data_IF_606515169777
#
_entry.id   IF_606515169777
#
_cell.length_a   1.000
_cell.length_b   1.000
_cell.length_c   1.000
_cell.angle_alpha   90.00
_cell.angle_beta   90.00
_cell.angle_gamma   90.00
#
_symmetry.space_group_name_H-M   'P 1'
#
loop_
_entity.id
_entity.type
_entity.pdbx_description
1 polymer ?
#
# COMPACT_ATOMS: atom_id res chain seq x y z
N UNK A 1 8.25 -7.24 17.42
CA UNK A 1 8.07 -5.72 16.74
C UNK A 1 6.97 -5.58 17.16
N UNK A 2 6.33 -4.11 17.27
CA UNK A 2 5.18 -3.60 17.12
C UNK A 2 4.23 -4.21 16.51
N UNK A 3 4.71 -4.51 14.90
CA UNK A 3 3.80 -4.72 13.62
C UNK A 3 3.61 -6.25 14.07
N UNK A 4 4.32 -6.98 14.34
CA UNK A 4 3.88 -8.52 14.74
C UNK A 4 3.01 -8.33 16.11
N UNK A 5 3.12 -7.79 17.17
CA UNK A 5 1.99 -7.91 17.87
C UNK A 5 0.32 -7.83 17.34
N UNK A 6 0.35 -6.74 16.22
CA UNK A 6 -0.79 -6.11 15.60
C UNK A 6 -1.10 -7.65 14.89
N UNK A 7 -0.44 -8.38 15.16
CA UNK A 7 -0.60 -9.40 13.94
C UNK A 7 -1.13 -10.64 14.94
N UNK A 8 -1.52 -10.65 16.11
CA UNK A 8 -1.80 -11.54 16.90
C UNK A 8 -3.27 -12.30 16.62
N UNK A 9 -4.20 -11.72 15.64
CA UNK A 9 -5.87 -11.82 15.76
C UNK A 9 -5.49 -13.12 14.82
N UNK A 10 -6.69 -13.92 15.96
CA UNK A 10 -6.87 -15.55 15.25
C UNK A 10 -7.65 -16.00 14.26
N UNK A 11 -7.98 -14.24 12.75
CA UNK A 11 -8.18 -13.86 11.79
C UNK A 11 -7.06 -14.35 10.97
N UNK A 12 -5.64 -14.36 11.07
CA UNK A 12 -4.67 -14.63 10.83
C UNK A 12 -4.47 -16.24 10.71
N UNK A 13 -4.46 -16.73 9.74
CA UNK A 13 -4.06 -17.89 9.10
C UNK A 13 -2.17 -18.30 8.83
N UNK A 14 -1.85 -17.13 8.21
CA UNK A 14 -0.67 -17.37 7.81
C UNK A 14 0.46 -15.91 7.98
N UNK A 15 1.43 -15.72 8.22
CA UNK A 15 2.29 -14.42 8.77
C UNK A 15 3.46 -14.57 7.14
N UNK A 16 3.67 -13.97 6.17
CA UNK A 16 4.73 -14.29 5.36
C UNK A 16 6.06 -13.20 6.08
N UNK A 17 7.34 -13.09 6.02
CA UNK A 17 8.48 -12.60 6.03
C UNK A 17 9.39 -11.93 5.32
N UNK A 18 9.13 -10.95 3.90
CA UNK A 18 9.90 -10.93 3.31
C UNK A 18 11.07 -10.04 3.54
N UNK A 19 12.25 -10.86 3.49
CA UNK A 19 13.50 -10.00 4.42
C UNK A 19 14.47 -10.15 3.19
N UNK A 20 14.94 -9.09 2.59
CA UNK A 20 16.19 -8.41 1.71
C UNK A 20 17.09 -8.24 2.31
N UNK A 21 17.24 -8.36 3.27
CA UNK A 21 18.77 -7.89 4.13
C UNK A 21 19.52 -9.06 4.48
N UNK A 22 18.95 -10.62 4.34
CA UNK A 22 19.20 -11.79 4.43
C UNK A 22 19.80 -11.62 5.92
N UNK A 23 19.55 -10.98 7.15
CA UNK A 23 20.11 -11.11 8.79
C UNK A 23 19.73 -12.26 9.32
N UNK A 24 20.48 -13.06 9.72
CA UNK A 24 20.23 -14.37 10.39
C UNK A 24 18.97 -14.34 11.61
N UNK A 25 19.46 -13.02 12.53
CA UNK A 25 18.35 -12.89 13.57
C UNK A 25 17.29 -12.24 13.19
N UNK A 26 16.35 -12.04 12.02
CA UNK A 26 15.48 -12.30 11.63
C UNK A 26 14.89 -13.40 11.48
N UNK A 27 15.27 -14.15 10.78
CA UNK A 27 15.24 -15.59 10.87
C UNK A 27 14.74 -16.25 11.86
N UNK A 28 16.00 -16.12 12.85
CA UNK A 28 15.78 -16.85 13.97
C UNK A 28 14.58 -16.44 14.76
N UNK A 29 13.82 -14.83 14.35
CA UNK A 29 13.06 -14.77 15.49
C UNK A 29 11.89 -14.94 14.78
N UNK A 30 11.75 -15.36 13.17
CA UNK A 30 10.23 -15.64 12.79
C UNK A 30 10.15 -16.96 13.31
N UNK A 31 11.29 -18.12 13.99
CA UNK A 31 10.93 -19.27 13.56
C UNK A 31 10.16 -19.48 15.28
N UNK A 32 10.22 -18.29 16.15
CA UNK A 32 9.61 -18.36 17.65
C UNK A 32 8.29 -18.34 17.36
N UNK A 33 7.25 -18.22 16.33
CA UNK A 33 6.29 -17.82 15.82
C UNK A 33 5.73 -19.36 14.72
N UNK A 34 4.70 -19.85 15.28
CA UNK A 34 4.40 -21.30 14.20
C UNK A 34 3.73 -20.97 13.06
N UNK A 35 3.34 -19.55 13.02
CA UNK A 35 2.37 -19.23 11.50
C UNK A 35 3.22 -18.33 11.22
N UNK A 36 4.40 -17.75 11.02
CA UNK A 36 5.13 -17.29 10.75
C UNK A 36 6.29 -17.64 9.41
N UNK A 37 6.28 -17.78 8.73
CA UNK A 37 7.18 -18.28 7.21
C UNK A 37 8.21 -17.03 7.08
N UNK A 38 9.83 -17.42 7.02
CA UNK A 38 10.32 -16.46 7.15
C UNK A 38 11.07 -16.78 5.36
N UNK A 39 10.88 -15.79 4.60
CA UNK A 39 11.49 -15.96 3.00
C UNK A 39 12.21 -14.82 2.95
N UNK A 40 13.67 -15.39 2.65
CA UNK A 40 15.06 -14.63 2.15
C UNK A 40 15.33 -14.54 1.03
N UNK A 41 15.18 -12.91 0.55
CA UNK A 41 14.90 -12.97 -0.77
C UNK A 41 16.06 -11.64 -1.35
N UNK A 42 16.54 -11.67 -2.42
CA UNK A 42 17.25 -10.54 -3.30
C UNK A 42 16.73 -9.11 -2.98
N UNK A 43 17.28 -8.07 -3.32
CA UNK A 43 16.03 -6.71 -2.87
C UNK A 43 15.64 -6.47 -4.73
N UNK A 44 14.42 -7.63 -4.82
CA UNK A 44 14.11 -7.43 -5.79
C UNK A 44 13.18 -5.96 -6.44
N UNK A 45 12.92 -5.08 -5.53
CA UNK A 45 11.87 -3.89 -5.14
C UNK A 45 10.36 -4.46 -4.23
N UNK A 46 9.86 -3.34 -3.98
CA UNK A 46 8.55 -3.71 -3.10
C UNK A 46 7.55 -4.78 -3.67
N UNK A 47 7.10 -3.95 -4.47
CA UNK A 47 5.86 -5.08 -5.71
C UNK A 47 6.23 -6.79 -5.87
N UNK A 48 7.46 -6.57 -6.49
CA UNK A 48 8.16 -8.13 -6.43
C UNK A 48 8.88 -9.21 -5.18
N UNK A 49 8.56 -8.50 -4.18
CA UNK A 49 8.89 -8.92 -2.81
C UNK A 49 7.06 -9.40 -2.30
N UNK A 50 7.12 -8.47 -2.19
CA UNK A 50 5.05 -8.74 -1.90
C UNK A 50 4.67 -10.08 -2.92
N UNK A 51 4.64 -10.25 -4.17
CA UNK A 51 4.77 -11.27 -4.61
C UNK A 51 4.95 -12.96 -4.63
N UNK A 52 6.09 -12.68 -4.04
CA UNK A 52 6.51 -14.14 -3.49
C UNK A 52 5.39 -14.91 -2.02
N UNK A 53 4.86 -14.14 -1.65
CA UNK A 53 3.73 -14.63 -0.84
C UNK A 53 2.57 -14.60 -1.51
N UNK A 54 2.15 -13.34 -2.26
CA UNK A 54 0.66 -13.40 -3.41
C UNK A 54 0.66 -15.03 -4.06
N UNK A 55 1.53 -15.22 -4.57
CA UNK A 55 1.45 -16.28 -5.74
C UNK A 55 1.16 -17.52 -4.84
N UNK A 56 1.72 -17.74 -3.42
CA UNK A 56 1.53 -18.72 -2.45
C UNK A 56 0.26 -18.90 -2.07
N UNK A 57 -0.68 -17.54 -1.85
CA UNK A 57 -2.07 -17.57 -1.87
C UNK A 57 -2.68 -17.71 -2.49
N UNK A 58 -2.38 -16.99 -4.16
CA UNK A 58 -3.42 -16.90 -4.97
C UNK A 58 -4.40 -17.93 -4.89
N UNK A 59 -4.24 -19.32 -5.47
CA UNK A 59 -4.84 -20.50 -5.89
C UNK A 59 -5.38 -21.10 -4.15
N UNK A 60 -5.33 -20.55 -3.02
CA UNK A 60 -5.39 -21.31 -1.50
C UNK A 60 -6.94 -20.89 -1.25
N UNK A 61 -7.60 -21.22 -0.07
CA UNK A 61 -8.72 -20.97 0.51
C UNK A 61 -8.90 -19.64 1.31
N UNK A 62 -8.08 -18.76 1.06
CA UNK A 62 -7.96 -17.56 1.59
C UNK A 62 -8.88 -16.34 1.01
N UNK A 63 -9.34 -15.90 1.75
CA UNK A 63 -10.15 -15.02 1.22
C UNK A 63 -9.64 -13.26 0.85
N UNK A 64 -8.55 -13.20 1.63
CA UNK A 64 -8.18 -11.92 2.22
C UNK A 64 -6.46 -12.40 2.28
N UNK A 65 -5.98 -10.71 1.31
CA UNK A 65 -4.23 -10.84 1.85
C UNK A 65 -3.85 -9.63 2.21
N UNK A 66 -2.89 -9.31 3.39
CA UNK A 66 -2.45 -8.29 3.86
C UNK A 66 -1.05 -8.03 3.16
N UNK A 67 -0.98 -6.73 2.59
CA UNK A 67 0.36 -6.58 2.32
C UNK A 67 0.34 -5.23 3.29
N UNK A 68 1.73 -5.16 4.01
CA UNK A 68 2.42 -4.31 5.94
C UNK A 68 3.36 -3.70 5.71
N UNK A 69 3.38 -2.73 5.90
CA UNK A 69 5.13 -2.21 6.18
C UNK A 69 5.02 -2.79 7.37
N UNK A 70 6.26 -3.19 8.06
CA UNK A 70 7.16 -3.50 9.30
C UNK A 70 6.83 -2.28 10.42
N UNK A 71 7.30 -1.07 10.07
CA UNK A 71 7.04 0.20 10.77
C UNK A 71 4.85 0.47 11.16
N UNK A 72 4.11 -0.22 10.61
CA UNK A 72 2.68 -0.19 11.00
C UNK A 72 2.61 -0.93 11.81
N UNK A 73 1.79 -0.28 12.90
CA UNK A 73 0.97 -1.31 14.21
C UNK A 73 -0.56 -0.71 14.03
N UNK A 74 -1.00 -1.76 15.26
CA UNK A 74 -2.57 -1.26 15.56
C UNK A 74 -3.20 -1.93 16.69
N UNK A 75 -4.12 -2.02 16.92
CA UNK A 75 -4.98 -2.90 17.56
C UNK A 75 -5.41 -4.55 16.96
N UNK A 76 -5.14 -5.42 17.32
CA UNK A 76 -5.50 -7.01 16.54
C UNK A 76 -6.71 -6.72 16.05
N UNK A 77 -8.01 -6.40 16.61
CA UNK A 77 -9.27 -6.36 16.64
C UNK A 77 -9.69 -5.57 15.46
N UNK A 78 -8.95 -5.08 14.87
CA UNK A 78 -8.78 -4.10 13.70
C UNK A 78 -9.22 -5.18 12.82
N UNK A 79 -9.05 -6.26 12.55
CA UNK A 79 -8.40 -7.11 11.43
C UNK A 79 -9.88 -7.93 11.44
N UNK A 80 -10.27 -7.75 12.33
CA UNK A 80 -11.99 -8.73 12.56
C UNK A 80 -12.82 -7.62 11.97
N UNK A 81 -12.60 -6.63 12.12
CA UNK A 81 -13.91 -5.37 11.42
C UNK A 81 -13.72 -5.53 10.74
N UNK A 82 -12.64 -5.51 9.85
CA UNK A 82 -12.18 -5.31 8.56
C UNK A 82 -12.32 -6.51 7.68
N UNK A 83 -12.35 -7.60 8.15
CA UNK A 83 -13.02 -9.02 7.29
C UNK A 83 -14.35 -9.08 7.71
N UNK A 84 -14.96 -8.93 8.90
CA UNK A 84 -16.52 -8.37 8.52
C UNK A 84 -16.90 -7.52 7.63
N UNK A 85 -16.48 -6.29 7.17
CA UNK A 85 -17.20 -5.16 6.15
C UNK A 85 -16.83 -5.63 5.09
N UNK A 86 -15.64 -6.63 4.47
CA UNK A 86 -14.94 -6.89 3.54
C UNK A 86 -15.74 -8.27 3.07
N UNK A 87 -16.79 -8.80 4.33
CA UNK A 87 -17.39 -10.24 3.59
C UNK A 87 -19.12 -9.94 3.62
N UNK A 88 -19.47 -8.74 4.15
CA UNK A 88 -20.65 -8.37 3.78
C UNK A 88 -20.68 -7.22 2.45
N UNK A 89 -19.19 -6.54 2.01
CA UNK A 89 -18.92 -6.00 0.33
C UNK A 89 -18.48 -6.26 -0.59
N UNK A 90 -18.89 -7.70 -0.97
CA UNK A 90 -18.37 -8.13 -2.28
C UNK A 90 -17.79 -7.25 -3.19
N UNK A 91 -18.39 -5.97 -3.40
CA UNK A 91 -17.55 -5.23 -4.24
C UNK A 91 -16.52 -4.49 -3.75
N UNK A 92 -16.06 -4.40 -2.63
CA UNK A 92 -14.79 -4.05 -2.67
C UNK A 92 -13.50 -4.86 -2.77
N UNK A 93 -12.41 -4.81 -3.64
CA UNK A 93 -10.96 -5.35 -3.59
C UNK A 93 -9.74 -4.58 -2.64
N UNK A 94 -10.21 -3.76 -2.10
CA UNK A 94 -8.82 -3.42 -2.10
C UNK A 94 -9.60 -2.03 -0.75
N UNK A 95 -8.91 -2.26 0.52
CA UNK A 95 -9.60 -1.30 1.49
C UNK A 95 -8.04 -0.43 2.44
N UNK A 96 -7.62 1.00 3.08
CA UNK A 96 -7.14 1.18 3.75
C UNK A 96 -8.07 1.77 4.80
N UNK A 97 -7.47 1.67 6.44
CA UNK A 97 -8.20 2.60 7.38
C UNK A 97 -7.34 3.81 7.57
N UNK A 98 -8.46 4.62 8.04
CA UNK A 98 -7.81 6.16 8.74
C UNK A 98 -6.04 5.25 9.56
N UNK A 99 -5.01 6.49 8.75
CA UNK A 99 -3.79 6.18 8.94
C UNK A 99 -3.17 7.78 9.99
N UNK A 100 -2.73 7.46 11.02
CA UNK A 100 -2.04 8.90 11.87
C UNK A 100 -0.26 8.29 11.74
N UNK A 101 0.26 9.13 12.30
CA UNK A 101 1.66 9.47 12.95
C UNK A 101 1.99 9.18 14.22
N UNK A 102 2.92 8.28 14.94
CA UNK A 102 2.64 8.14 16.31
C UNK A 102 2.74 9.26 17.29
N UNK A 103 2.63 10.57 16.80
CA UNK A 103 2.41 11.44 17.43
C UNK A 103 0.68 12.20 17.25
N UNK A 104 0.07 11.52 16.74
CA UNK A 104 -1.10 11.21 16.69
C UNK A 104 -1.61 12.21 15.26
N UNK A 105 -1.25 12.74 14.43
CA UNK A 105 -1.20 13.52 13.22
C UNK A 105 -1.69 12.45 12.15
N UNK A 106 -2.62 13.31 11.53
CA UNK A 106 -3.37 12.96 10.31
C UNK A 106 -2.10 12.31 9.22
N UNK A 107 -1.69 11.25 8.21
CA UNK A 107 -1.19 10.78 7.35
C UNK A 107 -2.70 10.86 5.83
N UNK A 108 -2.28 11.66 4.85
CA UNK A 108 -3.15 11.17 3.84
C UNK A 108 -2.67 10.59 2.61
N UNK A 109 -2.98 9.17 3.52
CA UNK A 109 -2.73 7.73 2.25
C UNK A 109 -3.85 7.41 1.30
N UNK A 110 -5.14 8.44 1.05
CA UNK A 110 -5.84 8.78 -0.28
C UNK A 110 -5.44 9.64 -1.13
N UNK A 111 -5.25 9.57 -2.41
CA UNK A 111 -4.80 10.32 -3.02
C UNK A 111 -5.77 10.32 -4.68
N UNK A 112 -5.69 11.13 -5.16
CA UNK A 112 -5.94 11.03 -6.67
C UNK A 112 -4.60 10.28 -7.73
N UNK A 113 -5.17 10.02 -8.79
CA UNK A 113 -3.86 9.34 -9.72
C UNK A 113 -3.62 10.45 -9.97
N UNK A 114 -2.12 10.40 -10.01
CA UNK A 114 -0.46 11.71 -10.30
C UNK A 114 -0.66 11.39 -11.56
N UNK A 115 -0.20 13.22 -11.62
CA UNK A 115 0.04 13.56 -12.89
C UNK A 115 1.44 13.69 -12.75
N UNK A 116 2.36 14.04 -14.19
CA UNK A 116 3.83 14.17 -14.50
C UNK A 116 4.07 15.61 -13.57
N UNK A 117 2.97 16.58 -12.91
CA UNK A 117 3.22 17.77 -12.34
C UNK A 117 3.35 17.32 -10.82
N UNK A 118 2.22 16.46 -10.50
CA UNK A 118 2.40 15.92 -8.94
C UNK A 118 3.26 14.96 -8.83
N UNK A 119 3.73 14.05 -9.60
CA UNK A 119 5.17 12.93 -9.42
C UNK A 119 6.32 14.02 -9.32
N UNK A 120 6.92 14.83 -10.26
CA UNK A 120 8.17 15.33 -11.43
C UNK A 120 8.54 16.57 -10.84
N UNK A 121 7.35 17.60 -11.44
CA UNK A 121 7.74 18.70 -12.02
C UNK A 121 7.34 19.57 -10.11
N UNK A 122 6.87 18.87 -9.40
CA UNK A 122 6.06 19.34 -8.26
C UNK A 122 7.73 19.52 -7.15
N UNK A 123 8.61 18.99 -7.19
CA UNK A 123 9.57 18.96 -6.56
C UNK A 123 10.36 19.91 -6.69
N UNK A 124 10.40 20.15 -7.92
CA UNK A 124 11.15 21.73 -8.48
C UNK A 124 10.53 23.14 -8.24
N UNK A 125 9.40 22.76 -7.94
CA UNK A 125 8.59 24.35 -7.87
C UNK A 125 8.75 24.52 -6.48
N UNK A 126 8.65 26.06 -6.46
CA UNK A 126 8.67 27.03 -5.36
C UNK A 126 7.68 26.34 -3.93
N UNK A 127 7.98 26.26 -2.80
CA UNK A 127 6.85 25.73 -2.48
C UNK A 127 5.62 26.36 -1.73
N UNK A 128 4.90 27.33 -2.62
CA UNK A 128 3.66 28.01 -2.43
C UNK A 128 2.88 27.22 -3.79
N UNK A 129 3.43 27.28 -4.82
CA UNK A 129 2.79 26.68 -5.41
C UNK A 129 2.45 25.01 -5.64
N UNK A 130 3.46 24.20 -5.10
CA UNK A 130 3.37 23.30 -4.70
C UNK A 130 2.32 22.89 -3.72
N UNK A 131 1.97 23.50 -2.87
CA UNK A 131 0.59 23.55 -1.88
C UNK A 131 -0.36 23.02 -2.03
N UNK A 132 -0.83 24.48 -3.58
CA UNK A 132 -2.14 23.92 -4.13
C UNK A 132 -2.49 23.05 -4.93
N UNK A 133 -1.20 22.49 -5.74
CA UNK A 133 -1.25 21.19 -6.49
C UNK A 133 -1.48 19.90 -5.28
N UNK A 134 -0.72 20.00 -4.35
CA UNK A 134 -0.85 19.20 -2.66
C UNK A 134 -2.51 19.16 -2.36
N UNK A 135 -3.27 20.00 -2.05
CA UNK A 135 -4.25 20.32 -1.75
C UNK A 135 -5.44 19.53 -2.70
N UNK A 136 -5.62 19.75 -3.75
CA UNK A 136 -6.46 18.58 -4.62
C UNK A 136 -5.85 16.90 -4.93
N UNK A 137 -4.96 16.81 -4.74
CA UNK A 137 -3.80 15.58 -5.54
C UNK A 137 -4.03 14.98 -3.94
N UNK A 138 -3.89 14.91 -2.81
CA UNK A 138 -3.86 14.94 -1.49
C UNK A 138 -5.41 15.03 -0.76
N UNK A 139 -6.43 15.25 -1.56
CA UNK A 139 -7.97 15.23 -1.15
C UNK A 139 -8.32 15.77 0.35
N UNK A 140 -7.52 16.98 0.60
CA UNK A 140 -7.58 17.82 1.48
C UNK A 140 -9.03 18.50 1.99
N UNK A 141 -10.05 18.95 1.21
CA UNK A 141 -10.94 18.79 1.66
C UNK A 141 -12.14 17.84 1.77
N UNK A 142 -11.78 16.89 1.38
CA UNK A 142 -12.92 16.02 1.44
C UNK A 142 -13.14 15.50 3.47
N UNK A 143 -14.48 14.80 3.31
CA UNK A 143 -14.50 14.73 4.48
C UNK A 143 -14.24 12.73 5.60
N UNK A 144 -13.16 12.65 6.36
CA UNK A 144 -12.15 11.98 6.27
C UNK A 144 -13.20 10.79 7.18
N UNK A 145 -14.17 11.45 7.60
CA UNK A 145 -15.24 11.04 9.12
C UNK A 145 -15.75 9.69 7.91
N UNK A 146 -16.27 9.67 6.59
CA UNK A 146 -16.77 8.75 5.63
C UNK A 146 -15.90 7.73 4.74
N UNK A 147 -16.73 6.36 4.73
CA UNK A 147 -15.51 6.07 3.50
C UNK A 147 -15.99 6.63 2.16
N UNK A 148 -14.84 6.32 1.42
CA UNK A 148 -14.44 6.99 0.09
C UNK A 148 -13.53 5.99 -0.57
N UNK A 149 -14.13 5.29 -2.24
CA UNK A 149 -13.82 4.89 -3.04
C UNK A 149 -12.59 5.68 -3.54
N UNK A 150 -11.61 5.13 -3.72
CA UNK A 150 -10.31 6.37 -3.88
C UNK A 150 -9.34 5.38 -5.04
N UNK A 151 -8.80 5.94 -6.51
CA UNK A 151 -8.18 5.61 -7.18
C UNK A 151 -7.29 5.15 -6.75
N UNK A 152 -6.63 5.54 -6.01
CA UNK A 152 -4.94 5.04 -5.16
C UNK A 152 -4.89 5.49 -3.59
N UNK A 153 -4.64 4.43 -3.22
CA UNK A 153 -4.68 3.77 -1.96
C UNK A 153 -2.80 3.80 -1.29
N UNK A 154 -2.21 4.58 -0.44
CA UNK A 154 -0.98 4.15 -0.06
C UNK A 154 -0.42 2.80 0.09
N UNK A 155 0.58 2.31 -0.24
CA UNK A 155 1.07 1.33 0.36
C UNK A 155 1.64 0.43 0.97
N UNK A 156 1.17 1.60 2.48
CA UNK A 156 2.09 0.92 3.78
C UNK A 156 1.41 0.24 4.68
N UNK A 157 -0.19 0.03 3.95
CA UNK A 157 -1.44 -0.77 4.85
C UNK A 157 -2.13 -1.07 3.29
N UNK A 158 -2.31 -2.20 2.64
CA UNK A 158 -2.90 -2.84 1.57
C UNK A 158 -3.70 -4.36 2.01
N UNK A 159 -4.96 -4.04 2.47
CA UNK A 159 -5.88 -4.99 2.43
C UNK A 159 -6.50 -5.24 1.09
N UNK A 160 -6.28 -6.54 0.65
CA UNK A 160 -6.61 -7.14 -0.71
C UNK A 160 -7.94 -8.19 -0.57
N UNK A 161 -8.74 -8.34 -1.16
CA UNK A 161 -9.93 -9.39 -1.62
C UNK A 161 -8.79 -10.33 -2.53
N UNK A 162 -8.43 -11.46 -2.62
CA UNK A 162 -7.30 -12.94 -2.96
C UNK A 162 -8.10 -12.71 -4.40
N UNK A 163 -9.30 -12.88 -4.94
CA UNK A 163 -10.39 -13.21 -6.41
C UNK A 163 -9.73 -11.75 -7.24
N UNK A 164 -9.26 -10.53 -6.59
CA UNK A 164 -9.47 -9.22 -7.62
C UNK A 164 -8.04 -9.37 -8.20
N UNK A 165 -7.06 -10.25 -7.75
CA UNK A 165 -6.16 -10.81 -8.50
C UNK A 165 -5.91 -11.19 -9.76
N UNK A 166 -6.74 -12.71 -10.03
CA UNK A 166 -7.16 -13.07 -11.05
C UNK A 166 -7.47 -12.53 -12.27
N UNK A 167 -8.28 -11.43 -11.94
CA UNK A 167 -9.05 -10.01 -12.90
C UNK A 167 -7.95 -9.21 -13.15
N UNK A 168 -7.07 -8.92 -12.09
CA UNK A 168 -5.91 -7.32 -12.32
C UNK A 168 -4.58 -7.96 -12.67
N UNK A 169 -3.98 -9.78 -12.12
CA UNK A 169 -2.68 -9.85 -12.09
C UNK A 169 -1.89 -9.36 -10.80
N UNK A 170 -0.51 -9.67 -10.32
CA UNK A 170 -0.02 -9.37 -9.56
C UNK A 170 0.78 -7.85 -9.32
N UNK A 171 1.22 -7.39 -7.97
CA UNK A 171 2.21 -6.19 -8.62
C UNK A 171 2.79 -6.25 -9.99
N UNK A 172 3.34 -5.17 -10.55
CA UNK A 172 4.08 -5.21 -11.42
C UNK A 172 5.09 -4.84 -11.19
N UNK A 173 6.05 -6.52 -11.54
CA UNK A 173 7.71 -5.94 -10.86
C UNK A 173 8.91 -5.40 -11.82
N UNK A 174 8.21 -5.10 -12.76
CA UNK A 174 8.74 -3.69 -13.85
C UNK A 174 9.20 -2.43 -12.65
N UNK A 175 8.30 -2.51 -11.64
CA UNK A 175 8.60 -1.07 -10.38
C UNK A 175 8.81 -1.55 -9.61
N UNK A 176 10.09 -1.07 -9.47
CA UNK A 176 10.77 -1.22 -7.97
C UNK A 176 10.51 -1.08 -6.87
N UNK A 177 9.75 0.64 -6.86
CA UNK A 177 9.23 1.11 -5.41
C UNK A 177 8.85 2.15 -6.01
N UNK A 178 7.69 2.87 -5.33
CA UNK A 178 7.57 3.75 -5.06
C UNK A 178 6.04 4.10 -5.67
N UNK A 179 5.56 3.46 -7.28
CA UNK A 179 4.52 3.32 -8.27
C UNK A 179 3.47 2.34 -8.24
N UNK A 180 4.07 1.17 -7.78
CA UNK A 180 3.86 -0.42 -7.28
C UNK A 180 2.08 0.00 -6.67
N UNK A 181 2.42 0.82 -5.78
CA UNK A 181 0.61 1.21 -5.24
C UNK A 181 -0.39 1.31 -6.01
N UNK A 182 0.23 2.29 -6.83
CA UNK A 182 -0.33 3.04 -7.72
C UNK A 182 -1.04 2.46 -9.17
N UNK A 183 -0.13 1.61 -9.04
CA UNK A 183 -0.40 0.54 -10.35
C UNK A 183 -1.33 -0.43 -9.96
N UNK A 184 -1.06 -1.11 -8.91
CA UNK A 184 -2.45 -2.47 -8.34
C UNK A 184 -3.31 -1.70 -8.12
N UNK A 185 -3.61 -0.87 -7.31
CA UNK A 185 -4.84 0.21 -6.70
C UNK A 185 -5.49 0.75 -7.92
N UNK A 186 -5.09 1.07 -9.56
CA UNK A 186 -5.91 1.36 -10.05
C UNK A 186 -6.13 0.35 -10.94
N UNK A 187 -5.61 -0.55 -11.17
CA UNK A 187 -5.86 -1.76 -11.87
C UNK A 187 -6.75 -2.45 -11.18
N UNK A 188 -7.25 -2.42 -9.77
CA UNK A 188 -7.93 -3.18 -9.18
C UNK A 188 -9.53 -2.00 -9.25
N UNK A 189 -9.25 -0.74 -8.65
CA UNK A 189 -10.49 0.51 -9.11
C UNK A 189 -11.10 -0.08 -10.20
N UNK A 190 -10.73 -0.35 -11.34
CA UNK A 190 -11.44 -0.54 -12.19
C UNK A 190 -12.67 -1.26 -12.43
N UNK A 191 -12.63 -2.69 -11.82
CA UNK A 191 -13.36 -3.87 -11.15
C UNK A 191 -13.70 -3.57 -10.09
N UNK A 192 -13.66 -3.25 -8.90
CA UNK A 192 -13.78 -3.06 -7.60
C UNK A 192 -13.57 -1.85 -6.87
N UNK A 193 -14.30 -1.53 -5.67
CA UNK A 193 -13.68 -0.46 -5.38
C UNK A 193 -12.66 -0.59 -4.55
N UNK A 194 -11.98 0.61 -4.49
CA UNK A 194 -10.94 0.70 -3.74
C UNK A 194 -10.85 1.47 -2.18
N UNK A 195 -11.29 1.61 -1.28
CA UNK A 195 -11.70 1.91 -0.16
C UNK A 195 -11.01 2.74 0.90
N UNK A 196 -10.79 3.88 1.09
CA UNK A 196 -11.04 4.29 2.33
C UNK A 196 -11.81 4.29 3.20
N UNK A 197 -11.22 3.50 4.89
CA UNK A 197 -12.43 3.47 5.34
C UNK A 197 -11.88 3.87 6.92
N UNK A 198 -12.79 5.06 6.93
CA UNK A 198 -12.06 5.20 8.16
C UNK A 198 -12.65 5.13 9.72
N UNK A 199 -13.35 4.02 9.84
CA UNK A 199 -14.25 3.75 10.92
C UNK A 199 -12.94 3.13 12.02
N UNK A 200 -11.80 2.59 11.09
CA UNK A 200 -10.38 2.03 12.18
C UNK A 200 -9.29 2.54 12.19
N UNK A 201 -8.40 3.01 13.15
CA UNK A 201 -7.21 3.61 12.84
C UNK A 201 -6.10 2.61 13.18
N UNK A 202 -5.05 2.98 12.24
CA UNK A 202 -3.94 2.64 12.40
C UNK A 202 -2.51 3.38 12.85
N UNK A 203 -1.45 3.01 13.50
CA UNK A 203 -0.19 4.16 13.30
C UNK A 203 0.68 3.54 12.71
N UNK A 204 1.27 4.49 11.22
CA UNK A 204 2.18 4.17 10.39
C UNK A 204 3.41 5.35 10.83
N UNK A 205 4.60 4.57 11.66
CA UNK A 205 5.85 5.70 12.08
C UNK A 205 7.13 5.91 10.60
N UNK A 206 6.12 6.00 9.71
CA UNK A 206 6.92 6.26 8.77
C UNK A 206 8.22 7.35 8.84
N UNK A 207 9.03 7.29 8.57
CA UNK A 207 10.60 7.90 8.12
C UNK A 207 10.74 8.77 6.92
N UNK A 208 10.28 9.13 6.24
CA UNK A 208 10.22 10.13 4.90
C UNK A 208 11.72 9.85 4.05
N UNK A 209 12.19 8.78 4.37
CA UNK A 209 13.61 8.53 3.78
C UNK A 209 13.76 8.91 2.23
N UNK A 210 12.78 9.02 1.76
CA UNK A 210 13.06 9.11 0.19
C UNK A 210 13.07 10.76 -0.43
N UNK A 211 12.85 11.33 1.00
CA UNK A 211 13.35 12.69 0.28
C UNK A 211 15.16 13.09 0.87
N UNK A 212 15.39 11.97 1.48
CA UNK A 212 17.05 12.62 1.99
C UNK A 212 17.80 11.72 1.24
N UNK A 213 17.69 10.79 0.06
CA UNK A 213 18.57 10.10 -0.39
C UNK A 213 18.60 10.07 -2.06
N UNK A 214 19.77 10.56 -2.42
CA UNK A 214 19.51 10.51 -4.06
C UNK A 214 19.76 9.63 -4.52
N UNK A 215 19.73 8.52 -4.44
CA UNK A 215 19.89 6.94 -4.70
C UNK A 215 17.83 6.07 -4.56
N UNK A 216 17.57 7.05 -3.73
CA UNK A 216 15.86 6.82 -3.69
C UNK A 216 14.94 7.68 -4.22
N UNK A 217 15.56 8.84 -4.88
CA UNK A 217 15.00 9.80 -5.41
C UNK A 217 15.28 9.30 -7.19
N UNK A 218 16.52 8.65 -7.72
CA UNK A 218 16.59 8.22 -8.77
C UNK A 218 15.99 6.99 -9.08
N UNK A 219 15.68 5.66 -7.96
CA UNK A 219 14.39 5.16 -7.84
C UNK A 219 13.35 5.46 -8.32
N UNK A 220 12.55 6.24 -7.86
CA UNK A 220 11.36 7.10 -7.75
C UNK A 220 11.30 7.98 -9.02
N UNK A 221 12.14 8.58 -9.44
CA UNK A 221 12.06 9.15 -10.78
C UNK A 221 12.05 8.28 -12.07
N UNK A 222 13.18 6.69 -11.87
CA UNK A 222 12.35 5.92 -13.06
C UNK A 222 11.28 4.98 -12.78
N UNK A 223 10.46 4.95 -11.46
CA UNK A 223 9.28 4.30 -11.37
C UNK A 223 8.06 5.40 -12.12
N UNK A 224 8.36 6.66 -11.96
CA UNK A 224 7.77 7.52 -12.74
C UNK A 224 7.58 7.72 -13.83
N UNK A 225 8.63 7.27 -14.57
CA UNK A 225 8.59 7.16 -15.91
C UNK A 225 7.90 5.74 -16.29
N UNK A 226 8.19 4.55 -15.52
CA UNK A 226 7.63 3.66 -16.20
C UNK A 226 6.32 3.46 -16.24
N UNK A 227 5.57 4.31 -15.09
CA UNK A 227 4.61 4.41 -14.66
C UNK A 227 3.52 5.13 -15.54
N UNK A 228 4.13 6.59 -16.34
CA UNK A 228 3.68 6.72 -17.26
C UNK A 228 3.69 6.83 -18.62
N UNK A 229 4.80 5.93 -19.06
CA UNK A 229 4.81 5.14 -19.94
C UNK A 229 3.88 3.77 -20.52
N UNK A 230 3.47 3.28 -19.04
CA UNK A 230 2.43 2.42 -19.16
C UNK A 230 0.77 3.14 -19.13
N UNK A 231 0.81 3.97 -18.39
CA UNK A 231 -0.11 4.68 -18.44
C UNK A 231 -0.96 6.09 -18.87
N UNK A 232 0.02 6.53 -19.69
CA UNK A 232 0.21 7.61 -20.15
C UNK A 232 0.95 9.05 -19.93
N UNK A 233 1.51 9.98 -20.10
CA UNK A 233 1.82 11.29 -19.37
C UNK A 233 0.88 12.01 -19.84
N UNK A 234 0.72 12.45 -20.77
CA UNK A 234 -0.42 13.59 -20.85
C UNK A 234 -1.86 13.00 -20.62
N UNK A 235 -2.42 12.35 -21.22
CA UNK A 235 -3.88 11.38 -21.88
C UNK A 235 -3.70 10.22 -21.01
N UNK A 236 -4.37 10.30 -20.07
CA UNK A 236 -4.90 9.61 -19.04
C UNK A 236 -6.57 9.50 -18.71
N UNK A 237 -7.86 8.69 -19.66
CA UNK A 237 -8.75 9.19 -19.03
C UNK A 237 -9.37 8.92 -17.64
N UNK A 238 -8.40 8.14 -16.80
CA UNK A 238 -9.28 7.56 -15.28
C UNK A 238 -8.51 8.73 -14.68
N UNK A 239 -7.51 9.80 -14.95
CA UNK A 239 -7.57 10.92 -13.90
C UNK A 239 -8.30 11.94 -13.65
N UNK A 240 -9.20 11.93 -15.04
CA UNK A 240 -10.25 12.86 -15.06
C UNK A 240 -11.54 12.62 -14.39
N UNK A 241 -11.63 11.30 -14.07
CA UNK A 241 -13.00 10.79 -13.33
C UNK A 241 -12.76 10.98 -12.00
#
# INVERSE_FOLDING_TARGET
SKCLQSLTSSFISQIYVIDNSHQQYIADFCQQYANVEYIGSDNVGYGAGHNQALRQVLDSDKKYHLVLNSDVYFEPSILEKICRYMDENSDVGQLIPNTIYPNGDLQYVCRLLPTPVNLIFRRFMPKMIAKVFDHRFLLKDYDRCKAMDIPFLLGSFMFFRIDCFHKVGLFDENIFMYMEDIDITRRIHKYYKTLFWPYVTIVHAHKAESYKNKEMLRIHMKSAVKYFNKWGWLFDKERTR
#
